data_IF_232604990158
#
_entry.id   IF_232604990158
#
_cell.length_a   1.000
_cell.length_b   1.000
_cell.length_c   1.000
_cell.angle_alpha   90.00
_cell.angle_beta   90.00
_cell.angle_gamma   90.00
#
_symmetry.space_group_name_H-M   'P 1'
#
loop_
_entity.id
_entity.type
_entity.pdbx_description
1 polymer ?
#
# COMPACT_ATOMS: atom_id res chain seq x y z
N UNK A 1 36.30 9.94 -7.60
CA UNK A 1 35.75 11.03 -7.45
C UNK A 1 34.84 11.40 -6.45
N UNK A 2 34.98 13.06 -5.83
CA UNK A 2 33.77 12.96 -4.92
C UNK A 2 32.72 13.45 -6.09
N UNK A 3 31.72 12.84 -5.61
CA UNK A 3 30.34 13.54 -6.43
C UNK A 3 29.75 14.87 -6.23
N UNK A 4 29.64 15.45 -7.62
CA UNK A 4 29.02 17.15 -7.76
C UNK A 4 27.76 16.86 -8.05
N UNK A 5 26.78 17.74 -7.99
CA UNK A 5 26.03 18.11 -8.15
C UNK A 5 25.88 18.90 -9.58
N UNK A 6 25.04 18.77 -10.63
CA UNK A 6 24.75 19.37 -12.22
C UNK A 6 24.30 20.63 -11.54
N UNK A 7 23.78 21.21 -12.41
CA UNK A 7 23.25 22.89 -12.62
C UNK A 7 21.89 21.99 -12.53
N UNK A 8 20.94 21.11 -13.26
CA UNK A 8 19.69 20.72 -13.00
C UNK A 8 19.45 20.41 -11.74
N UNK A 9 20.48 19.88 -10.89
CA UNK A 9 20.06 19.07 -9.77
C UNK A 9 20.34 20.37 -8.29
N UNK A 10 21.04 21.80 -8.86
CA UNK A 10 21.28 22.89 -7.93
C UNK A 10 19.89 23.28 -8.35
N UNK A 11 19.05 23.74 -9.36
CA UNK A 11 17.98 24.21 -10.27
C UNK A 11 17.07 23.60 -8.85
N UNK A 12 16.74 22.46 -9.59
CA UNK A 12 15.69 21.90 -8.63
C UNK A 12 15.50 21.41 -6.98
N UNK A 13 16.90 21.76 -6.56
CA UNK A 13 16.87 21.90 -4.96
C UNK A 13 16.82 23.61 -4.79
N UNK A 14 16.51 24.48 -5.34
CA UNK A 14 16.37 25.80 -5.24
C UNK A 14 14.88 25.74 -5.05
N UNK A 15 14.59 25.41 -6.33
CA UNK A 15 12.97 25.80 -7.23
C UNK A 15 12.30 24.57 -5.74
N UNK A 16 12.19 23.45 -5.05
CA UNK A 16 11.62 22.86 -4.09
C UNK A 16 11.83 23.15 -2.97
N UNK A 17 13.40 24.13 -2.32
CA UNK A 17 13.51 24.78 -1.66
C UNK A 17 12.20 26.09 -1.41
N UNK A 18 12.20 27.05 -2.33
CA UNK A 18 11.49 28.02 -2.36
C UNK A 18 9.92 27.30 -2.45
N UNK A 19 9.66 26.34 -3.02
CA UNK A 19 8.08 26.25 -3.43
C UNK A 19 7.82 25.74 -1.69
N UNK A 20 8.69 24.82 -1.32
CA UNK A 20 8.24 24.27 0.06
C UNK A 20 8.16 25.37 1.21
N UNK A 21 9.48 26.67 1.21
CA UNK A 21 8.98 28.16 2.10
C UNK A 21 7.94 28.64 1.51
N UNK A 22 7.38 28.76 0.22
CA UNK A 22 6.34 29.57 0.05
C UNK A 22 4.96 28.58 0.02
N UNK A 23 4.20 27.20 0.36
CA UNK A 23 3.20 26.65 1.17
C UNK A 23 3.21 26.26 2.23
N UNK A 24 4.59 26.70 2.95
CA UNK A 24 4.21 26.72 4.57
C UNK A 24 4.90 28.39 5.41
N UNK A 25 4.61 29.55 4.55
CA UNK A 25 4.45 30.83 4.63
C UNK A 25 6.07 31.17 5.20
N UNK A 26 7.05 30.65 4.74
CA UNK A 26 8.41 31.08 5.64
C UNK A 26 8.81 29.76 6.35
N UNK A 27 8.05 28.80 6.29
CA UNK A 27 8.62 27.99 7.50
C UNK A 27 8.95 26.76 6.64
N UNK A 28 9.60 26.77 5.47
CA UNK A 28 9.52 25.24 5.34
C UNK A 28 10.81 24.78 5.45
N UNK A 29 10.83 23.18 5.67
CA UNK A 29 11.72 22.27 6.70
C UNK A 29 12.56 21.48 5.55
N UNK A 30 13.51 21.24 5.84
CA UNK A 30 14.79 20.49 5.02
C UNK A 30 14.16 19.31 4.83
N UNK A 31 14.10 18.50 5.77
CA UNK A 31 13.15 17.04 5.66
C UNK A 31 11.80 17.04 4.67
N UNK A 32 11.21 18.06 4.70
CA UNK A 32 10.36 17.74 3.53
C UNK A 32 10.77 17.73 2.45
N UNK A 33 11.76 18.72 1.56
CA UNK A 33 12.43 18.86 0.52
C UNK A 33 13.67 17.75 0.01
N UNK A 34 14.35 16.57 1.59
CA UNK A 34 15.03 15.52 0.84
C UNK A 34 14.11 14.76 0.47
N UNK A 35 12.89 14.08 1.78
CA UNK A 35 12.19 13.41 1.00
C UNK A 35 11.01 13.24 -0.09
N UNK A 36 10.96 14.72 -0.38
CA UNK A 36 10.46 14.63 -2.17
C UNK A 36 11.46 14.69 -3.26
N UNK A 37 12.60 15.13 -2.99
CA UNK A 37 13.85 14.50 -4.00
C UNK A 37 14.23 13.25 -3.99
N UNK A 38 14.42 13.35 -2.86
CA UNK A 38 14.41 11.40 -2.99
C UNK A 38 13.27 10.85 -3.29
N UNK A 39 12.27 10.87 -3.22
CA UNK A 39 11.13 10.22 -4.02
C UNK A 39 10.90 10.26 -5.64
N UNK A 40 11.55 11.50 -6.05
CA UNK A 40 11.31 11.91 -7.72
C UNK A 40 12.48 11.28 -8.29
N UNK A 41 13.85 11.46 -7.69
CA UNK A 41 15.33 11.37 -8.20
C UNK A 41 16.11 9.94 -7.83
N UNK A 42 15.27 8.77 -8.11
CA UNK A 42 16.31 7.55 -7.45
C UNK A 42 17.63 7.83 -7.66
N UNK A 43 17.93 8.46 -8.88
CA UNK A 43 19.60 8.90 -9.03
C UNK A 43 20.67 9.49 -7.91
N UNK A 44 19.89 10.54 -7.36
CA UNK A 44 20.38 11.08 -6.13
C UNK A 44 20.43 9.92 -4.86
N UNK A 45 19.31 9.30 -4.48
CA UNK A 45 19.95 8.57 -3.56
C UNK A 45 20.64 7.95 -2.67
N UNK A 46 21.44 7.25 -3.55
CA UNK A 46 23.35 7.30 -3.17
C UNK A 46 24.08 8.38 -2.62
N UNK A 47 23.50 9.57 -3.15
CA UNK A 47 24.51 11.14 -2.90
C UNK A 47 23.53 11.30 -1.73
N UNK A 48 22.83 11.14 -0.78
CA UNK A 48 21.96 11.84 0.09
C UNK A 48 22.91 12.67 1.03
N UNK A 49 24.03 12.17 1.16
CA UNK A 49 24.75 12.87 2.07
C UNK A 49 25.22 14.54 2.00
N UNK A 50 25.70 14.44 0.47
CA UNK A 50 25.99 15.69 -0.87
C UNK A 50 25.27 16.37 -0.79
N UNK A 51 23.78 15.73 -0.89
CA UNK A 51 22.33 16.40 -0.87
C UNK A 51 21.67 17.19 -0.16
N UNK A 52 22.11 16.50 1.18
CA UNK A 52 20.98 17.12 2.40
C UNK A 52 21.81 18.68 3.37
N UNK A 53 22.93 18.59 2.63
CA UNK A 53 23.42 20.32 3.20
C UNK A 53 23.16 21.16 2.76
N UNK A 54 23.10 20.83 1.38
CA UNK A 54 22.67 21.77 -0.14
C UNK A 54 21.04 22.10 0.07
N UNK A 55 20.20 21.37 0.58
CA UNK A 55 18.86 21.54 0.69
C UNK A 55 18.69 22.21 1.70
N UNK A 56 19.02 22.33 2.98
CA UNK A 56 19.25 22.73 3.85
C UNK A 56 19.75 24.57 3.79
N UNK A 57 20.67 24.49 3.52
CA UNK A 57 20.82 25.75 2.84
C UNK A 57 20.37 26.54 1.57
N UNK A 58 19.56 25.70 0.95
CA UNK A 58 18.36 26.62 0.12
C UNK A 58 17.50 26.51 1.05
N UNK A 59 16.66 25.88 1.45
CA UNK A 59 15.36 26.18 2.64
C UNK A 59 15.90 27.43 3.76
N UNK A 60 17.48 27.71 4.32
CA UNK A 60 17.00 28.31 4.88
C UNK A 60 17.54 29.52 3.88
N UNK A 61 17.87 29.99 2.96
CA UNK A 61 17.68 31.12 2.00
C UNK A 61 16.07 31.58 1.56
N UNK A 62 15.50 30.61 1.13
CA UNK A 62 14.25 30.53 1.07
C UNK A 62 13.15 31.44 2.16
N UNK A 63 13.44 30.94 3.03
CA UNK A 63 12.65 30.92 4.52
C UNK A 63 13.35 32.59 4.98
N UNK A 64 14.37 32.32 4.85
CA UNK A 64 15.23 34.20 5.21
C UNK A 64 14.57 35.18 3.69
N UNK A 65 14.11 34.88 2.60
CA UNK A 65 14.22 35.65 1.44
C UNK A 65 12.50 35.78 2.09
N UNK A 66 11.54 34.67 2.23
CA UNK A 66 10.25 35.11 2.85
C UNK A 66 10.14 35.90 3.65
N UNK A 67 11.24 36.37 4.77
CA UNK A 67 10.50 37.21 6.12
C UNK A 67 11.41 38.37 5.10
N UNK A 68 12.48 38.79 4.46
CA UNK A 68 13.12 39.93 4.37
C UNK A 68 12.04 40.21 2.97
N UNK A 69 11.75 40.21 2.25
CA UNK A 69 11.29 40.21 0.61
C UNK A 69 9.63 40.03 0.86
N UNK A 70 9.19 39.26 1.86
CA UNK A 70 7.81 38.40 1.73
C UNK A 70 7.45 37.31 0.78
N UNK A 71 6.79 36.40 1.45
CA UNK A 71 6.36 35.40 0.87
C UNK A 71 5.77 35.18 -0.74
N UNK A 72 5.63 36.92 -1.48
CA UNK A 72 5.19 37.07 -2.94
C UNK A 72 6.14 36.73 -3.46
N UNK A 73 7.52 38.05 -3.32
CA UNK A 73 8.13 37.53 -3.83
C UNK A 73 8.89 36.09 -4.16
N UNK A 74 8.66 35.04 -3.33
CA UNK A 74 9.27 33.55 -4.06
C UNK A 74 7.99 32.89 -5.15
N UNK A 75 6.63 33.54 -4.89
CA UNK A 75 5.83 33.31 -6.06
C UNK A 75 6.43 33.62 -7.20
N UNK A 76 6.66 35.05 -7.33
CA UNK A 76 7.02 35.83 -8.25
C UNK A 76 8.31 34.80 -9.34
N UNK A 77 9.25 34.29 -8.29
CA UNK A 77 10.24 33.44 -8.99
C UNK A 77 9.78 32.39 -9.32
N UNK A 78 8.94 31.61 -8.52
CA UNK A 78 8.58 30.08 -9.20
C UNK A 78 7.45 30.20 -10.51
N UNK A 79 6.56 31.59 -10.41
CA UNK A 79 6.22 31.75 -11.37
C UNK A 79 7.18 32.37 -12.95
N UNK A 80 8.05 32.47 -13.32
CA UNK A 80 9.18 32.44 -13.61
C UNK A 80 9.93 31.72 -14.71
N UNK A 81 10.72 30.85 -13.40
CA UNK A 81 11.47 29.91 -13.38
C UNK A 81 11.17 28.61 -13.37
N UNK A 82 10.08 28.12 -12.38
CA UNK A 82 9.19 26.65 -12.47
C UNK A 82 7.90 27.01 -12.31
N UNK A 83 6.89 27.28 -12.73
CA UNK A 83 5.10 27.68 -12.94
C UNK A 83 4.91 26.13 -12.58
N UNK A 84 4.88 24.91 -13.02
CA UNK A 84 5.01 23.71 -12.38
C UNK A 84 4.90 23.55 -11.30
N UNK A 85 5.77 24.28 -10.28
CA UNK A 85 5.65 23.78 -8.74
C UNK A 85 4.68 24.56 -8.01
N UNK A 86 4.21 25.76 -9.46
CA UNK A 86 3.22 26.44 -8.16
C UNK A 86 1.63 25.93 -8.47
N UNK A 87 1.45 24.61 -8.92
CA UNK A 87 0.32 23.80 -9.19
C UNK A 87 0.19 22.86 -8.33
N UNK A 88 -0.46 23.21 -6.93
CA UNK A 88 -0.52 22.23 -5.38
C UNK A 88 -1.40 21.58 -6.33
N UNK A 89 -0.67 19.89 -6.87
CA UNK A 89 -1.42 18.58 -7.05
C UNK A 89 -2.05 18.24 -5.97
N UNK A 90 -3.02 18.37 -5.14
CA UNK A 90 -4.17 18.11 -4.20
C UNK A 90 -4.07 16.53 -4.35
N UNK A 91 -3.56 16.06 -4.02
CA UNK A 91 -3.41 14.08 -3.92
C UNK A 91 -5.00 14.23 -3.38
N UNK A 92 -5.61 13.89 -4.40
CA UNK A 92 -7.41 13.54 -3.89
C UNK A 92 -7.25 12.40 -3.15
N UNK A 93 -7.86 12.20 -1.60
CA UNK A 93 -7.23 11.13 -1.34
C UNK A 93 -8.36 10.19 -1.83
N UNK A 94 -8.03 8.93 -2.21
CA UNK A 94 -9.16 8.17 -2.90
C UNK A 94 -10.28 7.68 -2.45
N UNK A 95 -10.91 8.31 -2.72
CA UNK A 95 -12.16 7.22 -2.08
C UNK A 95 -12.58 6.03 -2.54
N UNK A 96 -13.11 5.59 -1.89
CA UNK A 96 -13.46 3.75 -2.28
C UNK A 96 -12.63 3.16 -3.04
N UNK A 97 -12.74 1.53 -2.88
CA UNK A 97 -12.17 0.65 -3.27
C UNK A 97 -11.75 0.94 -4.79
N UNK A 98 -10.74 0.44 -5.40
CA UNK A 98 -10.71 0.55 -6.68
C UNK A 98 -11.23 -0.75 -7.54
N UNK A 99 -11.71 -0.44 -8.70
CA UNK A 99 -12.10 -0.83 -9.50
C UNK A 99 -11.43 -2.70 -9.77
N UNK A 100 -12.45 -3.33 -9.82
CA UNK A 100 -11.71 -4.96 -10.09
C UNK A 100 -11.33 -5.02 -11.55
N UNK A 101 -9.99 -5.81 -12.07
CA UNK A 101 -9.61 -5.73 -13.04
C UNK A 101 -10.29 -7.17 -13.74
N UNK A 102 -10.76 -7.36 -14.74
CA UNK A 102 -11.55 -8.47 -15.90
C UNK A 102 -12.51 -9.34 -15.31
N UNK A 103 -13.43 -8.30 -14.61
CA UNK A 103 -14.93 -9.08 -13.73
C UNK A 103 -15.66 -9.26 -15.16
N UNK A 104 -15.19 -8.46 -16.86
CA UNK A 104 -16.19 -8.90 -18.09
C UNK A 104 -17.42 -9.10 -17.94
N UNK A 105 -18.62 -7.96 -16.99
CA UNK A 105 -19.61 -8.13 -16.49
C UNK A 105 -19.98 -9.41 -15.63
N UNK A 106 -19.10 -10.09 -14.96
CA UNK A 106 -19.60 -11.04 -13.90
C UNK A 106 -19.86 -10.27 -12.73
N UNK A 107 -20.29 -10.98 -11.52
CA UNK A 107 -19.89 -10.40 -10.25
C UNK A 107 -19.10 -11.28 -9.59
N UNK A 108 -18.16 -10.58 -9.13
CA UNK A 108 -17.03 -11.07 -8.22
C UNK A 108 -17.53 -12.44 -7.08
N UNK A 109 -16.61 -13.46 -6.91
CA UNK A 109 -16.50 -14.41 -6.07
C UNK A 109 -15.67 -14.52 -5.05
N UNK A 110 -15.38 -13.40 -4.05
CA UNK A 110 -14.71 -13.09 -2.93
C UNK A 110 -14.03 -14.61 -1.78
N UNK A 111 -13.39 -14.15 -1.70
CA UNK A 111 -12.88 -15.11 -0.34
C UNK A 111 -12.10 -14.28 1.20
N UNK A 112 -12.50 -14.86 2.10
CA UNK A 112 -11.54 -14.28 3.71
C UNK A 112 -11.31 -15.80 3.67
N UNK A 113 -10.37 -15.85 4.48
CA UNK A 113 -9.70 -17.82 4.56
C UNK A 113 -9.10 -17.51 5.77
N UNK A 114 -9.39 -17.61 6.66
CA UNK A 114 -8.69 -17.41 8.19
C UNK A 114 -8.01 -19.09 9.07
N UNK A 115 -7.03 -19.05 9.47
CA UNK A 115 -6.61 -20.19 10.31
C UNK A 115 -7.72 -20.63 11.48
N UNK A 116 -8.45 -21.26 11.93
CA UNK A 116 -9.58 -21.22 12.84
C UNK A 116 -8.43 -21.35 14.14
N UNK A 117 -7.24 -20.86 14.19
CA UNK A 117 -6.45 -21.23 15.24
C UNK A 117 -6.67 -20.13 16.59
N UNK A 118 -7.76 -19.37 16.62
CA UNK A 118 -7.65 -18.15 17.63
C UNK A 118 -8.56 -17.12 16.92
N UNK A 119 -8.93 -15.84 17.61
CA UNK A 119 -9.84 -15.09 17.51
C UNK A 119 -9.30 -14.10 16.44
N UNK A 120 -10.31 -13.20 15.29
CA UNK A 120 -9.57 -12.43 14.34
C UNK A 120 -8.88 -11.09 15.12
N UNK A 121 -8.03 -10.93 14.66
CA UNK A 121 -6.99 -9.87 14.77
C UNK A 121 -7.53 -8.99 14.42
N UNK A 122 -7.22 -7.56 14.31
CA UNK A 122 -7.26 -6.41 13.63
C UNK A 122 -6.72 -6.59 12.39
N UNK A 123 -5.70 -7.44 12.01
CA UNK A 123 -4.85 -7.45 11.06
C UNK A 123 -5.54 -8.38 10.02
N UNK A 124 -6.71 -9.21 10.14
CA UNK A 124 -7.75 -9.67 9.29
C UNK A 124 -9.07 -9.13 9.15
N UNK A 125 -9.38 -7.75 9.59
CA UNK A 125 -10.40 -6.85 9.82
C UNK A 125 -10.24 -6.26 7.56
N UNK A 126 -8.60 -5.88 7.98
CA UNK A 126 -8.55 -5.44 6.64
C UNK A 126 -8.89 -5.92 5.21
N UNK A 127 -8.34 -7.44 5.32
CA UNK A 127 -8.48 -8.25 4.43
C UNK A 127 -10.12 -9.08 4.35
N UNK A 128 -10.94 -8.74 5.71
CA UNK A 128 -12.03 -9.01 5.03
C UNK A 128 -13.05 -8.30 5.19
N UNK A 129 -12.86 -7.04 5.44
CA UNK A 129 -13.56 -5.86 4.92
C UNK A 129 -13.75 -5.47 3.75
N UNK A 130 -12.65 -5.28 3.22
CA UNK A 130 -12.17 -5.40 1.64
C UNK A 130 -12.56 -6.01 0.94
N UNK A 131 -12.75 -7.43 1.23
CA UNK A 131 -13.69 -8.94 0.42
C UNK A 131 -14.97 -8.14 0.87
N UNK A 132 -15.25 -7.88 1.94
CA UNK A 132 -16.77 -8.00 1.99
C UNK A 132 -17.49 -6.66 1.31
N UNK A 133 -17.01 -5.93 1.55
CA UNK A 133 -17.39 -4.64 0.55
C UNK A 133 -17.06 -4.17 -0.89
N UNK A 134 -16.65 -5.00 -1.40
CA UNK A 134 -16.18 -5.92 -2.93
C UNK A 134 -17.53 -6.67 -3.01
N UNK A 135 -17.95 -7.76 -2.02
CA UNK A 135 -19.06 -8.66 -3.09
C UNK A 135 -19.88 -7.55 -2.55
N UNK A 136 -20.34 -6.48 -1.51
CA UNK A 136 -21.41 -5.68 -1.34
C UNK A 136 -21.98 -4.92 -2.45
N UNK A 137 -21.02 -3.92 -2.58
CA UNK A 137 -20.88 -3.16 -3.98
C UNK A 137 -21.15 -3.61 -4.93
N UNK A 138 -20.80 -4.75 -4.80
CA UNK A 138 -20.73 -5.19 -6.85
C UNK A 138 -21.72 -6.38 -7.03
N UNK A 139 -22.49 -6.56 -5.27
CA UNK A 139 -23.21 -7.75 -5.65
C UNK A 139 -23.01 -9.21 -5.40
N UNK A 140 -21.31 -9.34 -5.44
CA UNK A 140 -20.83 -10.67 -5.53
C UNK A 140 -20.98 -11.56 -4.52
N UNK A 141 -20.33 -12.44 -4.28
CA UNK A 141 -19.97 -13.14 -3.24
C UNK A 141 -18.73 -13.35 -2.44
N UNK A 142 -18.90 -13.22 -1.03
CA UNK A 142 -17.98 -13.69 0.18
C UNK A 142 -18.15 -15.18 0.59
N UNK A 143 -17.00 -15.49 0.78
CA UNK A 143 -16.84 -17.22 0.85
C UNK A 143 -16.45 -16.96 2.46
N UNK A 144 -16.55 -17.51 3.38
CA UNK A 144 -15.69 -17.80 4.98
C UNK A 144 -15.26 -18.65 4.80
N UNK A 145 -13.86 -19.09 4.39
CA UNK A 145 -13.34 -20.69 4.16
C UNK A 145 -12.19 -20.78 5.64
N UNK A 146 -12.46 -21.68 6.15
CA UNK A 146 -11.53 -21.73 7.49
C UNK A 146 -10.46 -22.90 7.16
N UNK A 147 -9.09 -22.39 6.72
CA UNK A 147 -8.01 -22.99 6.40
C UNK A 147 -7.33 -23.74 8.00
N UNK A 148 -8.31 -25.00 7.52
CA UNK A 148 -7.28 -26.07 8.75
C UNK A 148 -7.00 -27.01 8.79
N UNK A 149 -5.72 -27.44 7.61
CA UNK A 149 -5.15 -28.44 7.40
C UNK A 149 -3.80 -28.27 8.01
N UNK A 150 -3.15 -27.93 8.51
CA UNK A 150 -2.49 -27.72 9.16
C UNK A 150 -2.39 -27.38 10.60
N UNK A 151 -2.71 -28.72 10.99
CA UNK A 151 -2.63 -29.57 12.32
C UNK A 151 -1.59 -29.55 13.48
N UNK A 152 -0.88 -28.97 12.84
CA UNK A 152 0.66 -28.87 14.11
C UNK A 152 1.13 -27.43 14.44
N UNK A 153 0.96 -26.60 13.29
CA UNK A 153 2.10 -25.65 13.65
C UNK A 153 0.29 -24.73 14.07
N UNK A 154 -0.67 -24.46 13.18
CA UNK A 154 -1.90 -24.17 13.63
C UNK A 154 -3.19 -24.63 13.81
N UNK A 155 -3.21 -25.28 15.08
CA UNK A 155 -3.72 -26.25 15.35
C UNK A 155 -5.35 -25.40 15.17
N UNK A 156 -6.08 -26.40 14.71
CA UNK A 156 -7.74 -25.55 14.83
C UNK A 156 -8.40 -25.30 16.41
N UNK A 157 -8.76 -24.76 16.56
CA UNK A 157 -9.39 -24.37 17.83
C UNK A 157 -11.44 -24.26 17.32
N UNK A 158 -11.86 -25.53 17.72
CA UNK A 158 -13.34 -25.89 17.80
C UNK A 158 -14.35 -24.48 17.94
N UNK A 159 -13.99 -23.37 18.88
CA UNK A 159 -14.63 -22.11 19.09
C UNK A 159 -14.34 -21.04 18.41
N UNK A 160 -13.25 -21.07 17.05
CA UNK A 160 -13.36 -20.55 16.17
C UNK A 160 -14.51 -20.84 15.01
N UNK A 161 -14.75 -21.53 15.18
CA UNK A 161 -15.76 -22.26 13.71
C UNK A 161 -16.96 -21.74 14.49
N UNK A 162 -17.30 -21.04 15.19
CA UNK A 162 -18.65 -20.61 16.10
C UNK A 162 -18.17 -19.13 16.37
N UNK A 163 -17.20 -18.30 16.61
CA UNK A 163 -16.80 -17.26 17.20
C UNK A 163 -16.90 -16.39 15.22
N UNK A 164 -15.67 -16.58 14.69
CA UNK A 164 -15.27 -16.06 13.61
C UNK A 164 -16.67 -15.85 12.02
N UNK A 165 -17.17 -16.52 12.59
CA UNK A 165 -19.04 -16.12 11.45
C UNK A 165 -19.81 -15.02 12.22
N UNK A 166 -19.46 -14.44 13.18
CA UNK A 166 -20.43 -14.04 14.14
C UNK A 166 -19.50 -12.76 13.60
N UNK A 167 -18.05 -13.14 14.37
CA UNK A 167 -17.06 -11.55 14.04
C UNK A 167 -17.09 -10.72 12.32
N UNK A 168 -16.84 -12.18 11.41
CA UNK A 168 -17.25 -11.64 9.54
C UNK A 168 -18.55 -11.05 9.78
N UNK A 169 -19.61 -11.59 10.41
CA UNK A 169 -21.19 -10.64 10.27
C UNK A 169 -21.22 -9.07 10.57
N UNK A 170 -20.70 -9.11 11.89
CA UNK A 170 -20.49 -7.83 12.51
C UNK A 170 -19.70 -6.99 11.54
N UNK A 171 -18.46 -7.40 11.15
CA UNK A 171 -17.26 -6.57 10.69
C UNK A 171 -18.09 -5.87 9.22
N UNK A 172 -18.84 -7.01 8.44
CA UNK A 172 -19.34 -6.73 7.35
C UNK A 172 -20.65 -6.33 7.18
N UNK A 173 -21.42 -6.31 7.99
CA UNK A 173 -23.16 -6.33 7.88
C UNK A 173 -23.34 -7.25 7.47
N UNK A 174 -23.31 -8.07 7.03
CA UNK A 174 -23.87 -9.05 6.37
C UNK A 174 -23.15 -10.67 6.81
N UNK A 175 -23.90 -11.64 6.51
CA UNK A 175 -23.10 -13.75 6.98
C UNK A 175 -22.23 -13.74 5.00
N UNK A 176 -21.90 -14.40 5.68
CA UNK A 176 -20.71 -14.96 4.80
C UNK A 176 -21.88 -15.36 3.47
N UNK A 177 -21.92 -15.68 2.72
CA UNK A 177 -22.83 -16.39 1.57
C UNK A 177 -22.45 -17.95 1.33
N UNK A 178 -21.08 -18.03 1.91
CA UNK A 178 -20.66 -19.78 1.63
C UNK A 178 -19.86 -19.82 2.86
N UNK A 179 -20.27 -20.71 3.80
CA UNK A 179 -18.95 -21.51 4.66
C UNK A 179 -18.34 -22.72 4.01
N UNK A 180 -16.54 -22.60 3.95
CA UNK A 180 -16.08 -23.62 3.92
C UNK A 180 -15.33 -24.32 4.42
N UNK A 181 -14.92 -25.51 4.86
CA UNK A 181 -13.85 -26.06 5.81
C UNK A 181 -13.10 -26.75 5.07
N UNK A 182 -12.18 -26.36 4.91
CA UNK A 182 -10.67 -26.55 3.99
C UNK A 182 -10.67 -28.76 3.92
N UNK A 183 -10.22 -29.04 5.67
CA UNK A 183 -10.29 -30.14 6.13
C UNK A 183 -11.43 -31.63 5.46
N UNK A 184 -12.51 -30.58 5.00
CA UNK A 184 -13.75 -31.36 5.12
C UNK A 184 -13.18 -32.02 3.34
N UNK A 185 -12.56 -30.96 2.40
CA UNK A 185 -12.45 -31.50 1.13
C UNK A 185 -11.07 -32.40 0.66
N UNK A 186 -10.79 -32.98 1.45
CA UNK A 186 -9.44 -33.63 1.64
C UNK A 186 -9.38 -34.60 0.77
N UNK A 187 -10.49 -35.48 0.47
CA UNK A 187 -10.52 -36.22 -0.82
C UNK A 187 -10.72 -35.62 -1.84
N UNK A 188 -11.15 -34.32 -2.09
CA UNK A 188 -10.78 -33.58 -3.45
C UNK A 188 -9.32 -33.12 -3.66
N UNK A 189 -8.58 -32.62 -2.64
CA UNK A 189 -7.46 -32.05 -2.40
C UNK A 189 -6.31 -33.56 -3.02
N UNK A 190 -6.67 -34.57 -2.60
CA UNK A 190 -6.41 -35.87 -3.25
C UNK A 190 -6.65 -36.53 -4.23
N UNK A 191 -7.54 -36.45 -4.87
CA UNK A 191 -8.00 -36.71 -6.45
C UNK A 191 -7.48 -35.45 -7.46
N UNK A 192 -7.50 -34.09 -7.32
CA UNK A 192 -6.34 -33.38 -7.70
C UNK A 192 -4.84 -33.77 -7.52
N UNK A 193 -4.58 -34.16 -6.60
CA UNK A 193 -2.91 -34.32 -6.50
C UNK A 193 -2.70 -35.92 -7.10
N UNK A 194 -3.60 -36.74 -7.39
CA UNK A 194 -3.36 -37.79 -8.38
C UNK A 194 -3.49 -37.85 -10.06
N UNK A 195 -4.49 -36.10 -10.53
CA UNK A 195 -4.62 -35.89 -11.88
C UNK A 195 -3.30 -35.37 -11.89
N UNK A 196 -3.00 -34.75 -11.21
CA UNK A 196 -1.49 -33.51 -11.43
C UNK A 196 0.21 -34.69 -11.56
N UNK A 197 -0.18 -35.54 -10.87
CA UNK A 197 0.93 -36.83 -10.99
C UNK A 197 0.69 -37.50 -12.36
N UNK A 198 -0.28 -38.22 -12.40
CA UNK A 198 -0.64 -39.02 -14.01
C UNK A 198 -0.70 -37.46 -15.02
N UNK A 199 -1.05 -36.71 -15.23
CA UNK A 199 -0.61 -35.38 -15.64
C UNK A 199 0.95 -35.38 -15.97
N UNK A 200 2.09 -35.83 -15.38
CA UNK A 200 3.32 -35.32 -14.92
C UNK A 200 3.40 -34.19 -14.47
N UNK A 201 2.58 -33.18 -13.74
CA UNK A 201 3.16 -31.83 -13.22
C UNK A 201 3.47 -32.02 -12.15
N UNK A 202 3.50 -32.55 -11.44
CA UNK A 202 4.11 -33.51 -9.99
C UNK A 202 4.72 -34.50 -9.93
N UNK A 203 5.87 -35.04 -9.23
CA UNK A 203 6.07 -35.92 -8.22
C UNK A 203 6.70 -36.27 -6.89
N UNK A 204 6.37 -37.43 -6.46
CA UNK A 204 6.89 -37.50 -4.91
C UNK A 204 8.42 -37.53 -4.93
N UNK A 205 8.76 -36.60 -3.94
CA UNK A 205 10.41 -36.28 -3.51
C UNK A 205 11.19 -37.33 -2.17
N UNK A 206 11.15 -38.20 -2.36
CA UNK A 206 11.99 -39.12 -2.21
C UNK A 206 13.14 -38.37 -1.25
N UNK A 207 13.82 -37.50 -1.17
CA UNK A 207 15.08 -37.05 -0.61
C UNK A 207 14.61 -36.97 0.91
N UNK A 208 15.75 -36.92 1.74
CA UNK A 208 15.49 -35.75 2.98
C UNK A 208 15.57 -34.51 3.19
N UNK A 209 14.50 -34.08 4.01
CA UNK A 209 14.04 -32.48 4.19
C UNK A 209 15.11 -31.97 4.76
#
# INVERSE_FOLDING_TARGET
MEWQPDQATLDLIRHLALQNSYQYDGKGQAGSVISRIMGSRADLRPHGKHVAPLVAQEVAKANAMAESDGIESIRQILEIEAPDLLERKVQTRREGLPELPNLNGRKPVLRFAPNPNGPLSFGHSRGLVINGQYAKDLGGELILRFDDTDTTVKPPMLEAYESIPVQQEWLCGFSAHRIVIASERMQEYHDYAELMIKGEFGYVCTCSA
#
